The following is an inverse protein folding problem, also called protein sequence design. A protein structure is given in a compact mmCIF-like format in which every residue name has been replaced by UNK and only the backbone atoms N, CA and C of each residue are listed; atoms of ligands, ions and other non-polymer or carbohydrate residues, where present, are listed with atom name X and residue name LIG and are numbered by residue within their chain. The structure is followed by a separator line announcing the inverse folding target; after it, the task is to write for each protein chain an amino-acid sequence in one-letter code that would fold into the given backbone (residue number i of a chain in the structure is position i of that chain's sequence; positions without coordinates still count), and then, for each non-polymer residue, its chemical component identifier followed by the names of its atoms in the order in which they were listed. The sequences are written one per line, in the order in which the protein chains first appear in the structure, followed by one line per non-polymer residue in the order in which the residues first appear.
data_IF_086513122717
#
_entry.id   IF_086513122717
#
_cell.length_a   1.000
_cell.length_b   1.000
_cell.length_c   1.000
_cell.angle_alpha   90.00
_cell.angle_beta   90.00
_cell.angle_gamma   90.00
#
_symmetry.space_group_name_H-M   'P 1'
#
loop_
_entity.id
_entity.type
_entity.pdbx_description
1 polymer ?
#
# COMPACT_ATOMS: atom_id res chain seq x y z
N UNK A 1 12.44 18.83 -46.36
CA UNK A 1 12.00 17.97 -45.45
C UNK A 1 13.39 16.38 -45.57
N UNK A 2 14.30 16.81 -46.60
CA UNK A 2 15.89 15.74 -46.08
C UNK A 2 16.49 16.24 -44.78
N UNK A 3 16.29 17.57 -44.36
CA UNK A 3 17.68 17.68 -43.46
C UNK A 3 16.45 17.57 -41.76
N UNK A 4 15.84 16.89 -41.63
CA UNK A 4 14.65 16.43 -40.26
C UNK A 4 14.54 15.23 -40.58
N UNK A 5 14.62 14.22 -41.43
CA UNK A 5 15.32 13.15 -41.56
C UNK A 5 16.83 12.79 -40.98
N UNK A 6 17.41 13.55 -41.43
CA UNK A 6 19.00 13.03 -40.68
C UNK A 6 19.20 13.71 -39.65
N UNK A 7 18.35 14.49 -38.85
CA UNK A 7 18.07 15.05 -38.05
C UNK A 7 17.54 13.90 -36.88
N UNK A 8 16.28 12.94 -37.66
CA UNK A 8 15.92 11.94 -36.77
C UNK A 8 16.83 11.07 -36.61
N UNK A 9 17.42 10.68 -37.51
CA UNK A 9 18.49 8.90 -37.43
C UNK A 9 19.50 9.55 -36.41
N UNK A 10 20.30 10.85 -36.73
CA UNK A 10 21.07 11.60 -35.54
C UNK A 10 20.65 10.95 -33.97
N UNK A 11 19.54 11.66 -33.63
CA UNK A 11 19.04 11.29 -32.61
C UNK A 11 19.10 9.94 -32.16
N UNK A 12 18.32 8.84 -32.78
CA UNK A 12 18.06 7.89 -32.53
C UNK A 12 19.19 7.31 -32.28
N UNK A 13 20.53 6.94 -32.88
CA UNK A 13 21.80 6.59 -32.98
C UNK A 13 22.23 6.71 -31.33
N UNK A 14 22.45 8.10 -31.10
CA UNK A 14 23.26 8.45 -29.75
C UNK A 14 21.99 8.28 -28.87
N UNK A 15 20.99 7.58 -28.69
CA UNK A 15 20.04 6.88 -27.67
C UNK A 15 20.37 5.69 -27.42
N UNK A 16 20.96 4.78 -28.69
CA UNK A 16 21.07 3.31 -28.69
C UNK A 16 22.54 2.74 -28.08
N UNK A 17 23.37 4.16 -28.18
CA UNK A 17 24.85 4.14 -27.72
C UNK A 17 24.71 4.56 -26.18
N UNK A 18 23.96 4.78 -25.67
CA UNK A 18 23.87 5.06 -24.16
C UNK A 18 23.22 4.11 -23.21
N UNK A 19 22.41 3.41 -24.06
CA UNK A 19 21.95 2.33 -23.88
C UNK A 19 22.55 1.09 -23.35
N UNK A 20 23.84 0.97 -23.94
CA UNK A 20 24.44 -0.20 -23.48
C UNK A 20 25.94 -0.23 -22.87
N UNK A 21 25.60 1.17 -22.47
CA UNK A 21 27.34 1.06 -21.40
C UNK A 21 26.99 1.12 -20.35
N UNK A 22 26.07 1.38 -19.86
CA UNK A 22 25.00 1.33 -18.32
C UNK A 22 24.74 0.06 -18.23
N UNK A 23 24.97 -1.56 -19.21
CA UNK A 23 24.88 -2.31 -18.73
C UNK A 23 26.09 -3.25 -18.30
N UNK A 24 26.92 -2.73 -18.28
CA UNK A 24 27.90 -2.88 -17.32
C UNK A 24 28.36 -2.84 -16.20
N UNK A 25 27.20 -1.70 -15.35
CA UNK A 25 27.54 -1.56 -14.08
C UNK A 25 26.83 -1.98 -13.39
N UNK A 26 26.03 -2.68 -13.24
CA UNK A 26 24.65 -3.28 -12.43
C UNK A 26 24.39 -4.59 -11.95
N UNK A 27 25.36 -5.15 -12.59
CA UNK A 27 26.03 -6.94 -12.47
C UNK A 27 26.34 -7.48 -11.26
N UNK A 28 26.79 -6.37 -10.13
CA UNK A 28 27.83 -7.12 -9.34
C UNK A 28 27.56 -6.67 -7.59
N UNK A 29 26.27 -6.47 -7.55
CA UNK A 29 26.14 -6.02 -6.17
C UNK A 29 24.30 -6.40 -6.18
N UNK A 30 24.02 -7.53 -6.08
CA UNK A 30 23.22 -8.27 -5.42
C UNK A 30 23.53 -9.71 -4.80
N UNK A 31 24.54 -9.50 -4.12
CA UNK A 31 24.38 -10.84 -3.09
C UNK A 31 24.49 -10.57 -1.46
N UNK A 32 24.00 -11.51 -0.67
CA UNK A 32 23.72 -11.72 0.97
C UNK A 32 22.82 -10.34 1.31
N UNK A 33 21.40 -11.19 1.58
CA UNK A 33 20.59 -11.05 2.94
C UNK A 33 21.72 -11.68 4.11
N UNK A 34 21.91 -11.75 5.04
CA UNK A 34 22.31 -12.63 6.43
C UNK A 34 21.93 -12.01 7.43
N UNK A 35 20.84 -13.49 7.83
CA UNK A 35 20.51 -13.65 9.07
C UNK A 35 21.14 -13.18 10.33
N UNK A 36 21.41 -11.85 11.14
CA UNK A 36 21.78 -11.54 12.16
C UNK A 36 21.45 -12.40 13.74
N UNK A 37 22.13 -13.46 13.84
CA UNK A 37 21.84 -14.22 14.78
C UNK A 37 22.69 -13.87 15.81
N UNK A 38 22.01 -13.60 16.91
CA UNK A 38 23.53 -13.00 18.28
C UNK A 38 23.96 -14.38 18.74
N UNK A 39 25.32 -14.50 18.52
CA UNK A 39 25.91 -15.48 19.40
C UNK A 39 26.32 -14.33 20.32
N UNK A 40 26.15 -14.91 21.29
CA UNK A 40 27.43 -15.08 22.70
C UNK A 40 28.62 -15.57 22.75
N UNK A 41 29.47 -14.93 22.98
CA UNK A 41 30.80 -15.84 22.70
C UNK A 41 30.94 -15.39 24.37
N UNK A 42 31.45 -16.48 25.11
CA UNK A 42 31.97 -16.73 26.57
C UNK A 42 33.30 -16.34 26.50
N UNK A 43 33.41 -15.66 28.04
CA UNK A 43 34.93 -15.11 28.34
C UNK A 43 35.82 -15.70 28.01
N UNK A 44 37.22 -15.18 27.84
CA UNK A 44 38.60 -16.62 28.09
C UNK A 44 39.00 -17.00 29.44
N UNK A 45 39.40 -17.62 29.79
CA UNK A 45 39.89 -18.70 30.89
C UNK A 45 41.50 -17.36 31.38
N UNK A 46 41.50 -17.24 32.71
CA UNK A 46 42.41 -17.11 33.83
C UNK A 46 42.78 -18.46 34.80
N UNK A 47 43.89 -18.82 34.46
CA UNK A 47 44.33 -19.91 35.18
C UNK A 47 44.72 -19.21 36.66
N UNK A 48 43.87 -20.33 37.74
CA UNK A 48 44.64 -19.75 39.13
C UNK A 48 43.93 -21.05 40.36
N UNK A 49 45.21 -21.13 40.83
CA UNK A 49 45.14 -22.87 41.41
C UNK A 49 43.95 -23.39 42.80
N UNK A 50 43.64 -24.39 43.27
CA UNK A 50 43.35 -25.18 43.94
C UNK A 50 42.63 -25.16 44.75
N UNK A 51 41.34 -25.72 44.80
CA UNK A 51 41.21 -26.64 46.17
C UNK A 51 39.92 -27.64 45.78
N UNK A 52 39.83 -28.36 46.42
CA UNK A 52 38.63 -29.64 46.18
C UNK A 52 37.69 -29.18 47.56
N UNK A 53 36.43 -29.77 47.10
CA UNK A 53 35.73 -30.69 48.10
C UNK A 53 34.64 -31.20 47.13
N UNK A 54 34.00 -32.54 46.74
CA UNK A 54 33.17 -33.20 46.52
C UNK A 54 31.72 -32.78 47.06
N UNK A 55 30.43 -32.78 46.58
CA UNK A 55 29.26 -33.11 46.90
C UNK A 55 28.54 -33.22 45.58
N UNK A 56 27.16 -34.34 45.83
CA UNK A 56 25.95 -34.69 44.42
C UNK A 56 25.05 -33.60 44.48
N UNK A 57 24.50 -33.65 43.32
CA UNK A 57 23.29 -34.43 43.08
C UNK A 57 22.21 -32.92 43.03
N UNK A 58 21.21 -33.36 41.96
CA UNK A 58 20.00 -32.41 41.86
C UNK A 58 19.53 -31.20 41.63
N UNK A 59 19.41 -31.00 39.95
CA UNK A 59 17.42 -30.41 40.38
C UNK A 59 17.01 -29.26 40.29
N UNK A 60 16.41 -29.22 39.03
CA UNK A 60 15.21 -28.24 38.45
C UNK A 60 15.80 -26.78 37.71
N UNK A 61 15.32 -27.30 36.53
CA UNK A 61 15.32 -26.17 35.71
C UNK A 61 13.77 -25.36 35.75
N UNK A 62 13.67 -24.12 36.10
CA UNK A 62 11.93 -23.36 36.18
C UNK A 62 11.98 -22.43 34.80
N UNK A 63 11.35 -23.41 33.74
CA UNK A 63 11.26 -22.37 32.71
C UNK A 63 10.13 -21.67 32.46
N UNK A 64 10.41 -20.55 33.24
CA UNK A 64 8.61 -19.15 32.99
C UNK A 64 8.68 -18.51 31.23
N UNK A 65 7.81 -19.62 31.37
CA UNK A 65 7.06 -19.12 29.65
C UNK A 65 5.96 -17.61 29.77
N UNK A 66 6.43 -16.55 29.53
CA UNK A 66 5.92 -15.27 29.18
C UNK A 66 4.64 -15.92 27.83
N UNK A 67 3.44 -15.59 28.55
CA UNK A 67 1.75 -16.36 27.27
C UNK A 67 1.65 -15.06 26.70
N UNK A 68 2.34 -14.14 25.97
CA UNK A 68 1.97 -12.65 25.45
C UNK A 68 0.59 -13.13 24.30
N UNK A 69 -0.96 -12.74 25.28
CA UNK A 69 -2.18 -12.86 24.75
C UNK A 69 -2.70 -12.34 23.50
N UNK A 70 -2.15 -12.66 22.65
CA UNK A 70 -2.86 -12.29 21.43
C UNK A 70 -4.29 -12.39 20.98
N UNK A 71 -5.06 -11.94 21.34
CA UNK A 71 -6.59 -12.01 21.06
C UNK A 71 -6.83 -11.52 19.66
N UNK A 72 -7.12 -12.81 19.49
CA UNK A 72 -7.82 -13.20 18.42
C UNK A 72 -8.81 -12.41 17.71
N UNK A 73 -9.17 -11.55 17.14
CA UNK A 73 -10.84 -10.87 16.84
C UNK A 73 -11.65 -12.13 16.13
N UNK A 74 -12.42 -12.49 16.85
CA UNK A 74 -13.35 -13.00 16.17
C UNK A 74 -13.90 -13.13 15.21
N UNK A 75 -13.36 -14.36 14.02
CA UNK A 75 -13.91 -13.88 12.36
C UNK A 75 -15.32 -14.00 12.49
N UNK A 76 -16.24 -13.21 11.79
CA UNK A 76 -17.18 -13.34 11.57
C UNK A 76 -17.90 -14.38 10.65
N UNK A 77 -18.83 -15.44 11.24
CA UNK A 77 -19.03 -16.57 10.89
C UNK A 77 -20.51 -15.46 10.44
N UNK A 78 -20.04 -15.22 8.75
CA UNK A 78 -21.03 -14.71 7.99
C UNK A 78 -22.01 -15.94 7.33
N UNK A 79 -23.03 -16.22 8.11
CA UNK A 79 -24.37 -17.03 7.82
C UNK A 79 -24.68 -16.66 6.49
N UNK A 80 -25.30 -17.49 5.64
CA UNK A 80 -25.19 -17.64 4.32
C UNK A 80 -26.80 -16.64 4.09
N UNK A 81 -26.82 -15.39 3.76
CA UNK A 81 -27.77 -14.76 3.98
C UNK A 81 -28.54 -15.33 1.86
N UNK A 82 -29.26 -16.40 2.13
CA UNK A 82 -30.57 -16.44 0.67
C UNK A 82 -31.09 -14.72 0.41
N UNK A 83 -30.98 -14.61 -0.79
CA UNK A 83 -31.39 -13.06 -1.47
C UNK A 83 -32.70 -13.89 -1.83
N UNK A 84 -33.46 -13.03 -1.01
CA UNK A 84 -34.99 -12.97 -1.03
C UNK A 84 -35.58 -11.82 -1.68
N UNK A 85 -36.04 -11.29 -2.74
CA UNK A 85 -35.74 -10.15 -3.55
C UNK A 85 -37.57 -9.75 -3.11
N UNK A 86 -37.70 -8.58 -2.50
CA UNK A 86 -38.55 -8.20 -1.75
C UNK A 86 -38.50 -6.40 -2.27
N UNK A 87 -40.46 -6.70 -3.16
CA UNK A 87 -40.86 -5.34 -3.64
C UNK A 87 -40.42 -4.29 -2.38
N UNK A 88 -40.54 -3.31 -3.67
CA UNK A 88 -40.62 -1.68 -3.40
C UNK A 88 -42.09 -1.25 -3.01
N UNK A 89 -42.00 -0.99 -1.42
CA UNK A 89 -42.60 -0.22 -0.92
C UNK A 89 -42.81 1.37 -0.86
N UNK A 90 -43.55 2.25 -1.76
CA UNK A 90 -43.49 2.91 -1.63
C UNK A 90 -43.57 3.85 0.42
N UNK A 91 -42.25 4.24 0.90
CA UNK A 91 -42.32 5.05 2.38
C UNK A 91 -42.21 6.30 2.07
N UNK A 92 -43.60 6.94 2.97
CA UNK A 92 -43.56 8.68 3.24
C UNK A 92 -41.73 9.26 3.12
N UNK A 93 -42.21 9.90 2.64
CA UNK A 93 -41.06 10.94 2.52
C UNK A 93 -41.11 11.80 4.32
N UNK A 94 -40.20 11.47 5.07
CA UNK A 94 -40.39 12.25 6.53
C UNK A 94 -38.84 13.34 6.07
N UNK A 95 -39.61 14.76 5.91
CA UNK A 95 -38.67 16.08 5.92
C UNK A 95 -37.61 15.69 6.53
N UNK A 96 -36.13 15.50 6.20
CA UNK A 96 -34.63 15.87 6.28
C UNK A 96 -34.68 16.83 7.05
N UNK A 97 -35.09 17.54 8.38
CA UNK A 97 -34.36 18.52 8.73
C UNK A 97 -33.06 18.93 8.21
N UNK A 98 -32.42 20.06 8.01
CA UNK A 98 -30.92 19.91 7.27
C UNK A 98 -30.31 19.99 8.89
N UNK A 99 -29.04 19.00 8.59
CA UNK A 99 -28.21 18.90 9.83
C UNK A 99 -27.19 20.34 9.20
N UNK A 100 -27.22 21.37 10.41
CA UNK A 100 -26.43 21.74 10.30
C UNK A 100 -24.86 21.38 10.04
N UNK A 101 -24.11 22.00 9.07
CA UNK A 101 -23.26 21.40 7.91
C UNK A 101 -22.20 21.40 9.20
N UNK A 102 -21.87 19.83 9.46
CA UNK A 102 -20.79 19.82 10.51
C UNK A 102 -19.19 20.40 10.24
N UNK A 103 -18.84 21.08 10.45
CA UNK A 103 -17.26 21.53 10.65
C UNK A 103 -16.26 19.94 10.26
N UNK A 104 -15.56 20.46 9.20
CA UNK A 104 -15.36 19.51 8.20
C UNK A 104 -13.44 19.46 9.09
N UNK A 105 -13.48 18.18 9.40
CA UNK A 105 -11.95 18.28 10.10
C UNK A 105 -11.16 17.30 9.38
N UNK A 106 -9.95 17.39 9.45
CA UNK A 106 -8.76 17.00 8.01
C UNK A 106 -8.30 15.81 9.01
N UNK A 107 -8.59 14.46 9.14
CA UNK A 107 -7.70 13.68 9.57
C UNK A 107 -6.35 13.21 9.15
N UNK A 108 -5.37 13.26 9.90
CA UNK A 108 -3.72 12.70 9.48
C UNK A 108 -3.35 11.33 10.04
N UNK A 109 -3.30 10.29 10.00
CA UNK A 109 -2.35 8.97 10.61
C UNK A 109 -1.18 9.41 10.23
N UNK A 110 -0.24 9.51 11.23
CA UNK A 110 1.44 9.15 10.54
C UNK A 110 2.37 8.52 11.22
N UNK A 111 2.91 7.46 10.06
CA UNK A 111 3.65 6.45 11.08
C UNK A 111 4.92 7.42 10.78
N UNK A 112 5.49 7.01 11.50
CA UNK A 112 7.16 7.84 11.90
C UNK A 112 8.08 6.89 12.43
N UNK A 113 9.00 6.27 11.53
CA UNK A 113 10.48 6.13 11.89
C UNK A 113 11.39 6.65 12.17
N UNK A 114 12.15 6.42 13.51
CA UNK A 114 12.94 6.73 14.29
C UNK A 114 14.48 5.72 14.15
N UNK A 115 15.55 6.16 13.64
CA UNK A 115 16.69 5.10 13.66
C UNK A 115 17.39 6.04 14.66
N UNK A 116 18.81 5.15 14.66
CA UNK A 116 19.78 5.38 15.98
C UNK A 116 20.17 6.81 15.98
N UNK A 117 20.62 7.43 16.91
CA UNK A 117 21.46 8.50 17.30
C UNK A 117 21.91 9.41 16.04
N UNK A 118 22.65 9.35 15.10
CA UNK A 118 22.72 10.24 14.10
C UNK A 118 21.98 10.37 12.83
N UNK A 119 21.15 9.28 12.59
CA UNK A 119 19.77 9.69 11.88
C UNK A 119 18.52 10.24 12.30
N UNK A 120 18.22 10.30 13.41
CA UNK A 120 17.37 10.78 13.97
C UNK A 120 16.88 12.09 14.05
N UNK A 121 17.68 13.15 13.70
CA UNK A 121 17.53 15.01 13.52
C UNK A 121 16.89 14.95 12.34
N UNK A 122 17.42 14.49 11.27
CA UNK A 122 16.98 13.76 9.68
C UNK A 122 15.77 13.65 9.73
N UNK A 123 15.00 12.12 10.74
CA UNK A 123 14.00 11.97 10.76
C UNK A 123 12.64 13.01 11.19
N UNK A 124 13.32 13.88 12.58
CA UNK A 124 12.37 15.18 12.96
C UNK A 124 12.07 15.95 11.59
N UNK A 125 13.33 16.22 10.93
CA UNK A 125 13.89 17.24 9.71
C UNK A 125 12.67 17.14 8.76
N UNK A 126 12.82 16.14 8.41
CA UNK A 126 11.41 15.38 7.42
C UNK A 126 10.10 15.57 8.31
N UNK A 127 9.90 15.21 9.53
CA UNK A 127 8.40 15.11 10.09
C UNK A 127 8.18 16.93 10.20
N UNK A 128 8.55 17.19 9.92
CA UNK A 128 8.56 19.17 10.19
C UNK A 128 8.55 19.34 8.74
N UNK A 129 8.95 18.97 8.12
CA UNK A 129 8.87 19.38 6.92
C UNK A 129 7.43 18.98 5.92
N UNK A 130 6.94 17.68 6.48
CA UNK A 130 5.67 17.28 5.70
C UNK A 130 4.82 17.53 6.66
N UNK A 131 4.72 18.08 7.94
CA UNK A 131 3.38 18.75 8.87
C UNK A 131 3.78 20.42 8.28
N UNK A 132 4.34 21.17 7.82
CA UNK A 132 4.62 22.38 7.15
C UNK A 132 4.28 22.47 5.84
N UNK A 133 4.38 21.37 5.39
CA UNK A 133 3.76 21.15 4.03
C UNK A 133 2.24 20.43 3.82
N UNK A 134 1.49 19.85 4.98
CA UNK A 134 0.56 19.97 5.18
C UNK A 134 -0.60 20.89 6.33
N UNK A 135 0.02 21.75 6.95
CA UNK A 135 -0.28 23.30 6.98
C UNK A 135 -0.51 24.44 6.22
N UNK A 136 -0.01 24.21 5.06
CA UNK A 136 -0.56 24.93 4.20
C UNK A 136 -1.30 24.55 2.97
N UNK A 137 -1.76 23.45 3.05
CA UNK A 137 -1.63 22.47 2.15
C UNK A 137 -3.54 23.12 1.65
N UNK A 138 -3.86 22.59 0.11
CA UNK A 138 -5.30 22.67 -0.27
C UNK A 138 -6.41 22.06 0.65
N UNK A 139 -5.62 20.78 1.07
CA UNK A 139 -7.27 20.30 2.20
C UNK A 139 -7.02 20.63 3.73
N UNK A 140 -6.07 21.77 3.78
CA UNK A 140 -6.03 22.70 5.30
C UNK A 140 -7.44 23.38 4.73
N UNK A 141 -7.20 24.34 3.90
CA UNK A 141 -7.82 25.46 3.21
C UNK A 141 -9.56 25.31 3.35
N UNK A 142 -9.68 23.37 3.23
CA UNK A 142 -10.92 22.63 2.96
C UNK A 142 -11.67 22.54 4.42
N UNK A 143 -10.70 22.88 5.64
CA UNK A 143 -10.56 22.33 6.78
C UNK A 143 -10.96 22.76 7.88
N UNK A 144 -11.72 23.03 9.19
CA UNK A 144 -11.58 24.34 10.03
C UNK A 144 -10.14 23.74 11.04
N UNK A 145 -10.21 22.41 11.37
CA UNK A 145 -9.21 22.08 12.07
C UNK A 145 -8.80 20.57 11.68
N UNK A 146 -7.12 20.31 11.43
CA UNK A 146 -6.51 19.13 11.36
C UNK A 146 -6.12 18.56 12.60
N UNK A 147 -6.14 17.42 12.77
CA UNK A 147 -5.60 16.12 13.76
C UNK A 147 -4.59 15.79 12.88
N UNK A 148 -3.75 15.40 13.79
CA UNK A 148 -2.29 14.34 13.28
C UNK A 148 -2.63 13.44 14.88
N UNK A 149 -2.97 12.42 14.28
CA UNK A 149 -2.55 11.04 14.83
C UNK A 149 -1.28 10.13 14.60
N UNK A 150 -0.33 10.23 15.47
CA UNK A 150 0.94 10.02 15.10
C UNK A 150 1.63 8.87 15.84
N UNK A 151 1.93 7.22 15.22
CA UNK A 151 2.79 6.09 16.06
C UNK A 151 4.43 6.90 16.11
N UNK A 152 5.17 6.19 16.63
CA UNK A 152 6.98 6.18 16.70
C UNK A 152 6.69 4.78 16.47
N UNK A 153 7.73 4.45 15.73
CA UNK A 153 8.80 3.61 15.80
C UNK A 153 10.26 3.33 15.95
N UNK A 154 11.19 3.12 16.52
CA UNK A 154 11.90 2.78 16.70
C UNK A 154 13.20 2.56 18.04
N UNK A 155 14.63 2.63 18.30
CA UNK A 155 14.82 3.13 19.24
C UNK A 155 15.15 4.20 20.25
N UNK A 156 14.66 5.31 19.74
CA UNK A 156 14.31 6.11 20.71
C UNK A 156 12.44 6.92 20.47
N UNK A 157 12.42 7.64 21.33
CA UNK A 157 11.22 8.33 20.99
C UNK A 157 11.31 9.95 20.63
N UNK A 158 9.94 10.56 19.92
CA UNK A 158 10.07 11.93 19.31
C UNK A 158 10.12 12.87 20.35
N UNK A 159 10.69 14.04 20.90
CA UNK A 159 10.36 14.88 21.38
C UNK A 159 9.23 15.76 21.06
N UNK A 160 8.10 15.33 22.61
CA UNK A 160 6.48 15.91 21.70
C UNK A 160 6.76 17.43 22.07
N UNK A 161 7.15 17.86 23.10
CA UNK A 161 7.45 19.31 23.05
C UNK A 161 7.56 20.54 21.96
N UNK A 162 8.31 19.18 20.93
CA UNK A 162 8.96 19.84 19.73
C UNK A 162 7.57 19.92 18.59
N UNK A 163 7.40 18.09 18.63
CA UNK A 163 6.45 17.95 17.73
C UNK A 163 5.06 18.81 18.03
N UNK A 164 4.69 18.99 19.55
CA UNK A 164 3.26 19.60 19.80
C UNK A 164 3.54 21.64 19.30
N UNK A 165 5.03 21.67 19.36
CA UNK A 165 5.36 23.65 19.13
C UNK A 165 5.21 23.59 17.51
N UNK A 166 5.85 22.33 16.79
CA UNK A 166 5.61 22.27 15.05
C UNK A 166 4.36 22.07 14.51
N UNK A 167 3.33 21.21 15.29
CA UNK A 167 1.83 21.34 14.95
C UNK A 167 1.10 22.77 15.33
N UNK A 168 1.61 23.19 16.51
CA UNK A 168 0.92 24.64 16.61
C UNK A 168 1.15 25.59 15.64
N UNK A 169 2.19 25.91 15.40
CA UNK A 169 3.10 26.37 14.59
C UNK A 169 2.67 26.47 12.86
N UNK A 170 1.95 25.07 12.91
CA UNK A 170 1.05 24.73 11.66
C UNK A 170 -0.17 25.02 11.71
N UNK A 171 -1.08 25.51 12.53
CA UNK A 171 -2.28 25.26 13.22
C UNK A 171 -2.95 23.95 12.78
N UNK A 172 -2.45 22.52 13.61
CA UNK A 172 -2.81 21.61 13.82
C UNK A 172 -2.53 21.54 15.21
N UNK A 173 -3.78 19.79 15.52
CA UNK A 173 -3.57 19.44 16.87
C UNK A 173 -2.75 18.49 16.78
N UNK A 174 -1.98 17.71 17.55
CA UNK A 174 -0.74 16.15 17.76
C UNK A 174 -1.20 15.35 18.52
N UNK A 175 -1.71 14.63 18.16
CA UNK A 175 -1.87 13.49 19.56
C UNK A 175 -0.55 12.13 18.96
N UNK A 176 -0.02 12.12 20.20
CA UNK A 176 1.18 10.15 20.44
C UNK A 176 0.03 9.40 20.83
N UNK A 177 0.01 8.46 19.92
CA UNK A 177 -0.70 7.50 20.09
C UNK A 177 -0.26 6.57 20.75
N UNK A 178 0.80 6.12 20.02
CA UNK A 178 2.20 5.29 20.69
C UNK A 178 3.74 4.95 20.67
N UNK A 179 4.47 4.57 21.02
CA UNK A 179 5.68 4.46 20.74
C UNK A 179 6.57 2.92 20.99
N UNK A 180 6.52 2.16 19.39
CA UNK A 180 6.88 0.70 19.35
C UNK A 180 8.55 0.78 19.13
N UNK A 181 9.35 -0.29 19.93
CA UNK A 181 10.86 -0.23 19.49
C UNK A 181 11.06 -1.36 18.46
N UNK A 182 9.80 -1.79 17.99
CA UNK A 182 10.36 -2.61 17.10
C UNK A 182 8.57 -3.02 15.82
N UNK A 183 8.65 -2.86 14.98
CA UNK A 183 7.65 -3.15 13.76
C UNK A 183 7.76 -2.42 12.57
N UNK A 184 6.82 -2.60 11.70
CA UNK A 184 6.46 -1.83 10.69
C UNK A 184 5.16 -0.95 10.58
N UNK A 185 5.01 -0.35 9.54
CA UNK A 185 3.54 1.07 8.58
C UNK A 185 2.04 0.20 9.49
N UNK A 186 2.16 -1.77 9.70
CA UNK A 186 1.20 -2.30 10.65
C UNK A 186 0.64 -1.32 11.44
N UNK A 187 0.98 -1.01 12.41
CA UNK A 187 0.35 -0.55 13.87
C UNK A 187 -0.37 0.52 13.48
N UNK A 188 0.26 1.94 12.92
CA UNK A 188 -0.01 2.96 12.41
C UNK A 188 -2.05 2.90 11.09
N UNK A 189 -1.34 1.59 10.05
CA UNK A 189 -2.32 0.97 9.42
C UNK A 189 -3.68 0.81 10.21
N UNK A 190 -3.24 -0.45 11.41
CA UNK A 190 -4.25 -0.87 12.22
C UNK A 190 -5.16 0.53 13.03
N UNK A 191 -4.96 1.24 13.33
CA UNK A 191 -4.91 2.52 14.00
C UNK A 191 -6.40 3.09 12.93
N UNK A 192 -5.61 3.56 11.66
CA UNK A 192 -6.14 3.76 10.62
C UNK A 192 -7.88 3.13 10.55
N UNK A 193 -7.51 1.86 10.56
CA UNK A 193 -9.10 1.43 10.70
C UNK A 193 -9.34 0.63 11.80
N UNK A 194 -9.19 1.13 12.67
CA UNK A 194 -10.14 1.39 14.04
C UNK A 194 -10.51 2.52 14.33
N UNK A 195 -10.28 3.46 13.72
CA UNK A 195 -10.61 4.44 13.99
C UNK A 195 -11.78 5.04 12.85
N UNK A 196 -11.52 4.47 11.55
CA UNK A 196 -12.44 4.59 10.73
C UNK A 196 -13.99 3.32 11.12
N UNK A 197 -13.66 2.66 11.90
CA UNK A 197 -14.68 1.65 12.02
C UNK A 197 -15.80 1.98 13.14
N UNK A 198 -15.40 3.47 13.72
CA UNK A 198 -16.66 3.98 14.60
C UNK A 198 -17.18 4.68 13.99
N UNK A 199 -18.38 4.60 14.32
CA UNK A 199 -19.92 4.60 13.82
C UNK A 199 -19.96 6.49 13.40
N UNK A 200 -19.26 7.35 14.50
CA UNK A 200 -19.22 8.86 14.30
C UNK A 200 -18.21 9.08 13.36
N UNK A 201 -17.09 8.26 12.80
CA UNK A 201 -16.47 8.46 11.61
C UNK A 201 -16.49 7.82 10.60
N UNK A 202 -17.77 7.37 10.41
CA UNK A 202 -17.79 6.47 8.99
C UNK A 202 -17.47 7.43 7.51
N UNK A 203 -17.97 9.05 8.10
CA UNK A 203 -18.30 9.89 6.67
C UNK A 203 -17.03 10.42 7.07
N UNK A 204 -16.23 10.39 7.83
CA UNK A 204 -14.49 10.78 7.48
C UNK A 204 -14.29 10.81 6.53
N UNK A 205 -12.92 11.53 6.03
CA UNK A 205 -11.52 11.47 5.13
C UNK A 205 -10.64 11.11 6.10
N UNK A 206 -9.28 10.39 5.96
CA UNK A 206 -8.37 9.73 6.75
C UNK A 206 -7.71 10.24 5.46
N UNK A 207 -6.16 10.59 6.21
CA UNK A 207 -4.80 10.48 5.30
C UNK A 207 -3.98 9.65 5.92
N UNK A 208 -3.42 9.28 4.98
CA UNK A 208 -1.81 8.17 5.57
C UNK A 208 -0.96 8.56 5.27
N UNK A 209 0.39 8.97 6.18
CA UNK A 209 1.63 9.51 5.56
C UNK A 209 2.62 8.53 6.14
N UNK A 210 4.16 8.62 5.63
CA UNK A 210 4.72 8.09 6.49
C UNK A 210 6.44 9.41 6.47
N UNK A 211 7.55 9.24 6.83
CA UNK A 211 8.28 9.51 6.63
C UNK A 211 9.39 9.27 5.89
N UNK A 212 8.83 8.91 4.97
CA UNK A 212 9.60 8.68 3.39
C UNK A 212 11.36 9.06 3.31
N UNK A 213 13.07 8.05 3.72
CA UNK A 213 14.04 8.54 3.20
C UNK A 213 14.20 8.72 4.70
N UNK A 214 14.18 8.46 5.80
CA UNK A 214 14.37 8.57 7.04
C UNK A 214 15.86 7.54 7.36
N UNK A 215 15.29 6.24 6.49
CA UNK A 215 15.87 5.01 6.57
C UNK A 215 16.72 4.95 5.32
N UNK A 216 16.96 5.42 4.43
CA UNK A 216 17.65 5.21 3.50
C UNK A 216 18.19 6.84 2.24
N UNK A 217 19.34 7.25 3.43
CA UNK A 217 19.91 8.45 3.15
C UNK A 217 20.32 8.83 2.00
N UNK A 218 20.97 8.08 1.54
CA UNK A 218 21.78 8.14 0.06
C UNK A 218 21.51 8.21 -1.36
N UNK A 219 20.04 8.29 -1.44
CA UNK A 219 18.91 8.14 -2.20
C UNK A 219 18.14 9.51 -2.52
N UNK A 220 19.31 10.78 -3.56
CA UNK A 220 18.43 11.77 -3.46
C UNK A 220 16.81 11.87 -3.76
N UNK A 221 16.67 11.43 -4.83
CA UNK A 221 15.41 11.04 -5.66
C UNK A 221 14.54 10.98 -4.21
N UNK A 222 14.38 9.98 -3.16
CA UNK A 222 13.71 10.25 -1.69
C UNK A 222 12.98 11.28 -1.52
N UNK A 223 14.04 12.59 -1.65
CA UNK A 223 13.09 13.58 -1.42
C UNK A 223 11.56 14.50 -2.03
N UNK A 224 12.33 14.51 -3.37
CA UNK A 224 11.09 14.76 -4.06
C UNK A 224 10.02 14.00 -4.07
N UNK A 225 10.50 12.89 -4.38
CA UNK A 225 9.39 11.94 -3.71
C UNK A 225 8.55 12.31 -3.00
N UNK A 226 8.74 12.03 -1.61
CA UNK A 226 8.08 12.11 -0.61
C UNK A 226 7.42 13.75 -0.42
N UNK A 227 8.44 14.54 -0.51
CA UNK A 227 7.25 16.07 -1.03
C UNK A 227 6.55 15.90 -1.63
N UNK A 228 6.73 15.09 -3.09
CA UNK A 228 5.49 15.28 -4.27
C UNK A 228 4.16 14.23 -3.54
N UNK A 229 4.28 13.38 -3.45
CA UNK A 229 3.76 12.66 -2.39
C UNK A 229 2.61 13.38 -0.97
N UNK A 230 3.76 14.10 -0.63
CA UNK A 230 2.80 15.00 0.78
C UNK A 230 1.79 15.98 0.31
N UNK A 231 2.49 16.70 -0.55
CA UNK A 231 1.42 17.67 -1.69
C UNK A 231 0.18 16.82 -2.50
N UNK A 232 0.48 15.90 -2.84
CA UNK A 232 -0.98 14.95 -3.61
C UNK A 232 -1.90 14.47 -2.61
N UNK A 233 -1.85 14.33 -1.50
CA UNK A 233 -2.35 13.23 -0.39
C UNK A 233 -3.29 14.43 0.32
N UNK A 234 -2.65 15.63 0.49
CA UNK A 234 -3.00 16.75 0.92
C UNK A 234 -3.80 18.10 0.28
N UNK A 235 -3.75 17.38 -1.20
CA UNK A 235 -4.11 18.32 -2.24
C UNK A 235 -5.73 18.78 -2.24
N UNK A 236 -6.31 19.76 -2.91
CA UNK A 236 -7.93 19.89 -2.60
C UNK A 236 -8.13 19.06 -4.12
N UNK A 237 -7.22 18.84 -4.74
CA UNK A 237 -8.27 17.67 -5.84
C UNK A 237 -8.52 16.37 -5.36
N UNK A 238 -8.10 15.85 -4.56
CA UNK A 238 -7.63 14.66 -3.88
C UNK A 238 -9.13 14.57 -2.90
N UNK A 239 -9.37 15.85 -2.18
CA UNK A 239 -10.31 15.83 -0.65
C UNK A 239 -11.45 15.90 -1.48
N UNK A 240 -11.48 16.82 -2.90
CA UNK A 240 -12.54 17.55 -3.58
C UNK A 240 -13.26 16.19 -4.13
N UNK A 241 -12.84 15.31 -4.31
CA UNK A 241 -12.84 14.30 -5.16
C UNK A 241 -13.52 13.24 -4.43
N UNK A 242 -12.88 12.84 -2.94
CA UNK A 242 -14.15 12.04 -2.67
C UNK A 242 -14.75 12.50 -1.48
N UNK A 243 -15.13 14.03 -1.51
CA UNK A 243 -16.39 14.47 -1.13
C UNK A 243 -17.32 14.46 -1.94
N UNK A 244 -17.21 14.41 -3.49
CA UNK A 244 -17.99 14.12 -4.59
C UNK A 244 -18.21 13.27 -4.57
N UNK A 245 -17.69 11.92 -4.01
CA UNK A 245 -17.96 10.78 -4.30
C UNK A 245 -17.30 10.25 -5.80
N UNK A 246 -16.64 10.80 -6.42
CA UNK A 246 -15.73 10.39 -7.82
C UNK A 246 -15.14 8.91 -7.38
N UNK A 247 -14.18 8.89 -6.27
CA UNK A 247 -13.71 7.73 -5.80
C UNK A 247 -13.69 7.99 -4.11
N UNK A 248 -13.17 6.63 -3.79
CA UNK A 248 -13.23 6.74 -2.89
C UNK A 248 -11.58 6.20 -1.94
N UNK A 249 -10.60 6.45 -2.40
CA UNK A 249 -8.84 6.75 -2.10
C UNK A 249 -8.67 7.97 -3.58
N UNK A 250 -7.28 8.39 -3.05
CA UNK A 250 -6.67 9.13 -3.56
C UNK A 250 -5.02 9.35 -3.71
N UNK A 251 -4.36 9.47 -4.41
CA UNK A 251 -3.16 9.26 -4.06
C UNK A 251 -2.35 9.79 -5.02
N UNK A 252 -0.57 10.37 -5.37
CA UNK A 252 -0.03 10.59 -6.30
C UNK A 252 -0.22 10.26 -7.27
N UNK A 253 -0.09 8.35 -7.76
CA UNK A 253 -0.15 7.59 -8.64
C UNK A 253 -0.56 6.80 -8.79
N UNK A 254 -2.06 6.15 -8.74
CA UNK A 254 -2.00 4.64 -8.85
C UNK A 254 -2.02 3.65 -9.41
N UNK A 255 -1.31 2.48 -9.11
CA UNK A 255 -0.69 1.36 -10.02
C UNK A 255 -1.64 0.49 -9.79
N UNK A 256 -2.01 -0.41 -10.73
CA UNK A 256 -2.88 -1.38 -10.73
C UNK A 256 -2.03 -2.72 -10.37
N UNK A 257 -0.36 -2.81 -10.77
CA UNK A 257 0.66 -3.68 -11.11
C UNK A 257 0.67 -4.55 -9.98
N UNK A 258 1.83 -6.04 -10.25
CA UNK A 258 2.26 -6.43 -9.10
C UNK A 258 0.85 -7.25 -8.54
N UNK A 259 1.29 -7.56 -6.99
CA UNK A 259 0.45 -7.88 -6.21
C UNK A 259 -0.99 -7.69 -5.79
N UNK A 260 -0.69 -5.93 -6.46
CA UNK A 260 -2.60 -5.20 -6.23
C UNK A 260 -2.50 -3.73 -6.16
N UNK A 261 -3.48 -3.37 -6.20
CA UNK A 261 -3.33 -1.94 -6.26
C UNK A 261 -2.41 -1.45 -5.09
N UNK A 262 -1.77 -0.40 -5.45
CA UNK A 262 -0.82 0.68 -4.38
C UNK A 262 -0.94 1.85 -5.37
N UNK A 263 -0.88 2.59 -3.87
CA UNK A 263 -0.04 4.18 -4.20
C UNK A 263 1.82 4.01 -4.03
N UNK A 264 2.48 4.26 -4.75
CA UNK A 264 4.12 4.56 -4.14
C UNK A 264 4.18 5.11 -3.20
N UNK A 265 4.94 4.38 -2.17
CA UNK A 265 5.65 5.23 -1.28
C UNK A 265 4.24 4.92 -0.10
N UNK A 266 3.03 4.33 -0.55
CA UNK A 266 2.33 4.11 0.84
C UNK A 266 1.34 5.69 0.82
N UNK A 267 1.29 6.50 0.40
CA UNK A 267 0.43 7.34 0.63
C UNK A 267 -0.70 7.56 -0.09
N UNK A 268 -1.77 7.93 0.99
CA UNK A 268 -2.87 8.21 0.23
C UNK A 268 -4.13 9.18 1.32
N UNK A 269 -5.01 9.27 0.77
CA UNK A 269 -6.12 9.63 1.08
C UNK A 269 -7.51 8.73 1.09
N UNK A 270 -8.15 8.64 1.69
CA UNK A 270 -9.36 7.99 1.35
C UNK A 270 -10.46 8.05 2.32
N UNK A 271 -11.70 7.50 1.57
CA UNK A 271 -13.12 7.93 2.79
C UNK A 271 -13.19 6.94 3.97
N UNK A 272 -13.01 6.92 5.03
CA UNK A 272 -13.49 6.00 6.22
C UNK A 272 -14.49 4.63 5.96
N UNK A 273 -15.88 5.41 4.93
CA UNK A 273 -16.51 4.23 4.60
C UNK A 273 -15.97 3.01 3.75
N UNK A 274 -14.51 3.23 3.29
CA UNK A 274 -14.35 2.31 2.27
C UNK A 274 -12.95 2.08 3.40
N UNK A 275 -12.29 2.26 4.05
CA UNK A 275 -11.14 1.69 4.83
C UNK A 275 -11.77 0.83 6.12
N UNK A 276 -13.06 1.15 6.83
CA UNK A 276 -13.39 -0.13 8.16
C UNK A 276 -13.98 -1.67 6.99
N UNK A 277 -13.61 -1.59 5.57
CA UNK A 277 -14.26 -2.87 4.75
C UNK A 277 -12.82 -3.76 4.58
N UNK A 278 -11.60 -3.01 4.66
CA UNK A 278 -10.27 -4.13 4.17
C UNK A 278 -10.16 -4.69 5.46
N UNK A 279 -9.33 -5.64 5.24
CA UNK A 279 -8.79 -6.93 6.30
C UNK A 279 -8.38 -5.90 7.36
N UNK A 280 -8.16 -6.48 8.91
CA UNK A 280 -6.89 -5.75 9.72
C UNK A 280 -5.24 -6.12 8.89
N UNK A 281 -4.84 -5.11 8.93
CA UNK A 281 -3.60 -5.37 8.06
C UNK A 281 -2.37 -6.78 8.68
N UNK A 282 -2.32 -6.60 10.03
CA UNK A 282 -1.74 -8.34 10.02
C UNK A 282 -1.77 -8.95 9.55
N UNK A 283 -3.85 -9.18 9.24
CA UNK A 283 -4.43 -10.57 8.39
C UNK A 283 -4.13 -10.03 7.20
N UNK A 284 -4.59 -9.31 6.90
CA UNK A 284 -4.32 -9.40 5.24
C UNK A 284 -2.23 -9.54 5.10
N UNK A 285 -1.48 -9.31 5.69
CA UNK A 285 -0.21 -9.69 5.92
C UNK A 285 -0.17 -10.99 5.39
N UNK A 286 -0.54 -12.10 6.42
CA UNK A 286 -0.55 -13.03 6.83
C UNK A 286 -1.45 -14.44 5.98
N UNK A 287 -2.75 -13.35 5.42
CA UNK A 287 -3.19 -13.98 4.32
C UNK A 287 -2.66 -13.83 2.92
N UNK A 288 -1.80 -12.60 2.60
CA UNK A 288 -1.22 -12.70 1.46
C UNK A 288 0.52 -13.76 1.02
N UNK A 289 0.97 -14.12 2.80
CA UNK A 289 2.01 -15.08 2.49
C UNK A 289 1.35 -16.47 2.17
N UNK A 290 0.00 -16.91 2.78
CA UNK A 290 -0.53 -18.27 2.66
C UNK A 290 -1.12 -17.68 0.91
N UNK A 291 -1.80 -16.71 0.30
CA UNK A 291 -2.00 -17.09 -0.61
C UNK A 291 -0.70 -16.85 -1.77
N UNK A 292 0.52 -16.41 -1.82
CA UNK A 292 1.62 -16.71 -2.53
C UNK A 292 2.07 -18.03 -2.52
N UNK A 293 1.84 -18.81 -1.14
CA UNK A 293 2.05 -20.37 -1.16
C UNK A 293 1.27 -21.19 -2.21
N UNK A 294 -0.20 -20.94 -2.15
CA UNK A 294 -0.80 -21.54 -2.87
C UNK A 294 -1.34 -21.20 -4.21
N UNK A 295 -0.54 -19.99 -4.48
CA UNK A 295 -0.46 -19.39 -5.92
C UNK A 295 0.70 -20.07 -6.75
N UNK A 296 1.88 -20.62 -6.23
CA UNK A 296 2.88 -21.52 -6.31
C UNK A 296 2.19 -23.03 -6.55
N UNK A 297 1.47 -23.57 -5.80
CA UNK A 297 1.53 -24.64 -5.85
C UNK A 297 0.45 -24.66 -6.96
N UNK A 298 -0.55 -23.92 -7.20
CA UNK A 298 -1.27 -24.02 -8.28
C UNK A 298 -0.68 -23.63 -9.91
N UNK A 299 0.43 -22.77 -10.19
CA UNK A 299 1.92 -23.38 -10.94
C UNK A 299 2.26 -24.21 -11.31
N UNK A 300 2.78 -24.80 -9.94
CA UNK A 300 3.67 -26.36 -10.13
C UNK A 300 2.33 -27.42 -10.61
N UNK A 301 0.73 -27.08 -10.51
CA UNK A 301 -0.31 -28.14 -11.38
C UNK A 301 -0.02 -27.47 -12.41
N UNK A 302 0.98 -26.33 -12.94
CA UNK A 302 -0.16 -26.01 -14.63
C UNK A 302 -1.15 -24.82 -14.76
N UNK A 303 -1.79 -24.85 -13.70
CA UNK A 303 -3.07 -23.67 -13.42
C UNK A 303 -2.77 -22.74 -13.55
N UNK A 304 -1.88 -21.70 -12.97
CA UNK A 304 -1.25 -20.19 -13.14
C UNK A 304 -0.03 -19.93 -14.09
N UNK A 305 0.12 -19.07 -14.26
CA UNK A 305 1.72 -18.38 -14.60
C UNK A 305 1.48 -17.59 -13.79
N UNK A 306 3.12 -17.15 -13.60
CA UNK A 306 3.57 -15.77 -12.58
C UNK A 306 4.79 -14.82 -13.43
N UNK A 307 4.86 -15.23 -14.76
CA UNK A 307 5.71 -14.50 -15.44
C UNK A 307 5.70 -13.70 -15.43
N UNK A 308 4.95 -12.38 -15.43
CA UNK A 308 5.23 -10.90 -15.52
C UNK A 308 5.92 -10.47 -14.63
N UNK A 309 6.02 -10.43 -13.60
CA UNK A 309 7.31 -9.93 -12.60
C UNK A 309 7.89 -10.94 -11.89
N UNK A 310 9.26 -10.46 -11.12
CA UNK A 310 10.08 -11.24 -10.76
C UNK A 310 9.56 -11.53 -9.46
N UNK A 311 10.04 -13.24 -8.38
CA UNK A 311 9.32 -13.35 -7.53
C UNK A 311 10.35 -13.02 -6.08
N UNK A 312 10.06 -11.52 -5.94
CA UNK A 312 10.26 -10.70 -4.72
C UNK A 312 9.29 -10.49 -3.98
N UNK A 313 9.36 -10.25 -2.51
CA UNK A 313 8.49 -9.98 -1.52
C UNK A 313 7.87 -8.89 -1.98
N UNK A 314 8.18 -7.61 -2.08
CA UNK A 314 7.97 -6.50 -3.19
C UNK A 314 7.12 -6.25 -4.37
N UNK A 315 7.20 -7.42 -5.10
CA UNK A 315 6.26 -7.92 -6.25
C UNK A 315 4.75 -8.76 -5.81
N UNK A 316 5.40 -9.19 -4.69
CA UNK A 316 4.11 -10.10 -4.09
C UNK A 316 3.46 -9.74 -3.08
N UNK A 317 3.44 -8.35 -2.59
CA UNK A 317 3.07 -7.76 -1.32
C UNK A 317 3.29 -8.76 -0.53
N UNK A 318 4.56 -8.82 -0.01
CA UNK A 318 4.21 -10.30 1.09
C UNK A 318 5.45 -9.47 2.42
N UNK A 319 5.73 -9.85 3.58
CA UNK A 319 6.33 -9.42 4.79
C UNK A 319 6.36 -8.04 5.05
N UNK A 320 7.04 -7.35 4.99
CA UNK A 320 6.76 -5.84 5.27
C UNK A 320 6.42 -4.65 3.91
N UNK A 321 6.62 -5.73 2.87
CA UNK A 321 5.41 -4.94 1.31
C UNK A 321 4.42 -5.05 1.46
N UNK A 322 3.88 -5.82 1.84
CA UNK A 322 2.04 -6.06 2.66
C UNK A 322 1.44 -5.01 2.93
N UNK A 323 2.21 -3.67 3.60
CA UNK A 323 1.52 -2.83 4.03
C UNK A 323 1.61 -1.66 2.91
N UNK A 324 2.17 -1.58 1.71
CA UNK A 324 1.76 -1.35 0.60
C UNK A 324 0.88 -1.33 -0.53
N UNK A 325 0.28 -2.96 -0.25
CA UNK A 325 -0.81 -3.45 -0.79
C UNK A 325 -2.46 -3.32 -0.01
N UNK A 326 -2.12 -2.98 1.26
CA UNK A 326 -3.04 -3.08 2.46
C UNK A 326 -4.75 -2.57 1.71
N UNK A 327 -4.07 -1.04 1.09
CA UNK A 327 -5.28 -0.32 1.02
C UNK A 327 -5.92 -0.26 0.02
N UNK A 328 -5.08 -0.90 -1.21
CA UNK A 328 -5.62 -1.29 -2.25
C UNK A 328 -6.43 -2.26 -2.48
N UNK A 329 -6.29 -3.33 -1.45
CA UNK A 329 -6.57 -4.57 -1.42
C UNK A 329 -8.16 -5.13 -1.58
N UNK A 330 -8.86 -4.37 -1.76
CA UNK A 330 -10.72 -4.74 -1.94
C UNK A 330 -10.78 -4.40 -2.67
N UNK A 331 -11.92 -5.35 -3.44
CA UNK A 331 -12.66 -5.03 -4.69
C UNK A 331 -13.21 -4.06 -4.76
N UNK A 332 -13.86 -3.26 -4.17
CA UNK A 332 -14.58 -1.86 -4.33
C UNK A 332 -13.58 -0.78 -4.07
N UNK A 333 -12.59 -0.75 -4.66
CA UNK A 333 -11.99 0.10 -4.85
C UNK A 333 -12.00 0.80 -6.06
N UNK A 334 -12.47 2.57 -5.99
CA UNK A 334 -12.37 3.06 -6.54
C UNK A 334 -11.48 4.38 -6.60
N UNK A 335 -10.21 4.23 -7.33
CA UNK A 335 -9.05 5.01 -7.22
C UNK A 335 -9.05 6.35 -8.38
N UNK A 336 -8.52 7.05 -7.36
CA UNK A 336 -8.15 8.42 -8.15
C UNK A 336 -6.82 8.59 -8.10
N UNK A 337 -6.02 9.58 -9.12
CA UNK A 337 -4.35 9.94 -8.26
C UNK A 337 -4.58 11.38 -9.07
N UNK A 338 -3.29 12.12 -8.74
CA UNK A 338 -3.65 13.48 -8.78
C UNK A 338 -1.92 14.12 -9.76
N UNK A 339 -1.40 13.41 -10.33
CA UNK A 339 -0.18 13.32 -11.17
C UNK A 339 -0.49 13.40 -12.22
N UNK A 340 0.13 14.47 -12.97
CA UNK A 340 -0.08 15.35 -14.20
C UNK A 340 0.20 14.17 -15.02
N UNK A 341 -0.09 14.14 -16.12
CA UNK A 341 0.63 12.59 -17.20
C UNK A 341 1.79 13.71 -17.61
N UNK A 342 1.85 14.59 -17.62
CA UNK A 342 3.09 15.52 -17.97
C UNK A 342 4.08 15.39 -16.86
N UNK A 343 4.22 15.07 -15.93
CA UNK A 343 4.61 15.09 -14.74
C UNK A 343 5.35 13.52 -14.43
N UNK A 344 4.53 12.81 -14.73
CA UNK A 344 5.12 11.73 -15.12
C UNK A 344 6.00 10.73 -15.15
N UNK A 345 6.91 10.49 -13.88
CA UNK A 345 8.35 10.12 -13.77
C UNK A 345 9.26 11.34 -13.61
N UNK A 346 8.64 12.65 -13.36
CA UNK A 346 9.91 13.23 -12.70
C UNK A 346 9.49 13.72 -11.42
N UNK A 347 8.81 13.31 -10.61
CA UNK A 347 8.41 13.19 -9.53
C UNK A 347 9.44 12.75 -8.49
N UNK A 348 10.33 12.19 -9.40
CA UNK A 348 11.88 11.76 -8.59
C UNK A 348 12.76 12.69 -8.37
N UNK A 349 12.75 13.35 -9.51
CA UNK A 349 13.65 14.49 -9.78
C UNK A 349 13.45 16.17 -9.40
N UNK A 350 11.92 16.09 -9.12
CA UNK A 350 11.62 17.75 -8.77
C UNK A 350 10.17 17.34 -7.78
N UNK A 351 10.29 18.78 -7.03
CA UNK A 351 9.20 18.46 -6.00
C UNK A 351 7.93 19.61 -6.82
N UNK A 352 6.40 18.34 -7.21
CA UNK A 352 5.21 18.98 -7.56
C UNK A 352 4.90 19.86 -6.80
N UNK A 353 4.50 20.81 -7.50
CA UNK A 353 3.53 21.99 -6.51
C UNK A 353 2.36 21.50 -6.38
N UNK A 354 1.39 22.53 -6.15
CA UNK A 354 -0.21 22.13 -5.75
C UNK A 354 -0.70 22.50 -7.67
N UNK A 355 -0.25 23.34 -8.20
CA UNK A 355 -0.38 23.69 -9.35
C UNK A 355 -0.06 22.47 -10.02
N UNK A 356 0.38 21.20 -9.96
CA UNK A 356 0.54 20.24 -10.62
C UNK A 356 -0.38 19.10 -10.86
N UNK A 357 -1.36 19.35 -9.39
CA UNK A 357 -2.38 18.45 -9.30
C UNK A 357 -3.53 18.22 -10.09
N UNK A 358 -3.29 17.33 -10.81
CA UNK A 358 -4.41 17.05 -12.03
C UNK A 358 -5.22 15.98 -11.89
N UNK A 359 -6.33 16.02 -10.78
CA UNK A 359 -7.26 14.62 -10.95
C UNK A 359 -7.34 13.87 -12.14
N UNK A 360 -7.24 12.81 -11.87
CA UNK A 360 -8.24 11.87 -12.36
C UNK A 360 -8.45 10.31 -12.32
N UNK A 361 -9.35 9.55 -13.19
CA UNK A 361 -10.22 8.25 -12.21
C UNK A 361 -8.95 7.80 -12.84
N UNK A 362 -8.40 6.70 -11.69
CA UNK A 362 -7.65 5.69 -11.83
C UNK A 362 -8.29 4.24 -12.21
N UNK A 363 -7.69 3.00 -12.26
CA UNK A 363 -6.28 3.76 -13.62
C UNK A 363 -6.35 4.07 -14.46
N UNK A 364 -5.10 4.74 -14.87
CA UNK A 364 -5.28 5.64 -16.00
C UNK A 364 -5.35 4.62 -17.67
N UNK A 365 -6.06 5.19 -18.55
CA UNK A 365 -5.81 4.44 -19.24
C UNK A 365 -4.36 3.94 -19.96
N UNK A 366 -3.84 2.57 -20.70
CA UNK A 366 -3.19 1.65 -20.01
C UNK A 366 -2.31 2.19 -21.60
N UNK A 367 -1.16 1.44 -21.30
CA UNK A 367 0.39 1.20 -22.25
C UNK A 367 0.40 1.49 -23.20
N UNK A 368 0.51 3.52 -22.64
CA UNK A 368 1.96 4.39 -22.70
C UNK A 368 3.16 4.49 -22.03
N UNK A 369 2.67 4.44 -20.33
CA UNK A 369 3.64 4.53 -19.69
C UNK A 369 3.96 3.24 -19.26
N UNK A 370 3.27 1.97 -19.67
CA UNK A 370 3.50 0.83 -19.02
C UNK A 370 4.37 -0.35 -20.36
N UNK A 371 4.90 0.12 -21.67
CA UNK A 371 5.34 -0.86 -22.48
C UNK A 371 6.01 -1.96 -22.18
N UNK A 372 7.00 -1.68 -21.10
CA UNK A 372 7.93 -2.82 -20.50
C UNK A 372 7.23 -4.01 -19.90
N UNK A 373 6.04 -3.31 -19.19
CA UNK A 373 4.68 -4.64 -19.03
C UNK A 373 4.31 -5.33 -19.67
N UNK A 374 3.90 -4.59 -20.96
CA UNK A 374 2.65 -4.81 -22.05
C UNK A 374 3.80 -6.31 -22.97
N UNK A 375 5.30 -5.79 -23.04
CA UNK A 375 6.21 -6.56 -23.61
C UNK A 375 6.09 -7.89 -22.94
N UNK A 376 6.02 -8.30 -21.47
CA UNK A 376 6.08 -9.10 -20.64
C UNK A 376 5.18 -9.89 -20.53
N UNK A 377 3.74 -9.38 -20.94
CA UNK A 377 2.37 -9.87 -21.04
C UNK A 377 2.92 -11.37 -22.00
N UNK A 378 2.23 -12.33 -21.97
CA UNK A 378 1.46 -13.42 -22.42
C UNK A 378 0.93 -12.73 -23.85
N UNK A 379 1.09 -13.22 -25.42
CA UNK A 379 0.80 -12.82 -25.91
C UNK A 379 -0.94 -13.95 -26.83
N UNK A 380 -1.24 -14.88 -25.93
CA UNK A 380 -2.13 -15.48 -25.74
C UNK A 380 -3.07 -15.47 -25.27
N UNK A 381 -4.51 -15.19 -25.84
CA UNK A 381 -5.56 -15.19 -24.53
C UNK A 381 -5.47 -16.09 -22.76
N UNK A 382 -4.98 -17.43 -23.72
CA UNK A 382 -5.20 -18.60 -22.55
C UNK A 382 -4.07 -18.17 -21.36
N UNK A 383 -2.47 -18.14 -21.61
CA UNK A 383 -1.99 -17.58 -21.12
C UNK A 383 -1.95 -16.39 -20.47
N UNK A 384 -3.00 -14.96 -21.03
CA UNK A 384 -2.98 -13.85 -19.87
C UNK A 384 -4.24 -14.59 -18.61
N UNK A 385 -5.49 -15.08 -19.47
CA UNK A 385 -6.29 -16.04 -18.12
C UNK A 385 -5.44 -16.48 -16.97
N UNK A 386 -4.40 -17.01 -17.32
CA UNK A 386 -3.87 -18.11 -16.24
C UNK A 386 -2.23 -16.94 -15.38
N UNK A 387 -2.23 -15.79 -15.97
CA UNK A 387 -1.31 -15.34 -15.67
C UNK A 387 -1.35 -14.20 -14.25
N UNK A 388 -1.47 -14.87 -13.27
CA UNK A 388 -1.47 -14.51 -11.67
C UNK A 388 -1.93 -13.12 -11.77
N UNK A 389 -0.58 -12.12 -12.02
CA UNK A 389 -0.48 -10.50 -11.99
C UNK A 389 -1.97 -10.12 -12.81
N UNK A 390 -2.37 -10.43 -13.70
CA UNK A 390 -3.58 -10.16 -14.38
C UNK A 390 -5.03 -10.41 -13.63
N UNK A 391 -5.87 -10.68 -14.24
CA UNK A 391 -7.00 -10.57 -13.70
C UNK A 391 -7.46 -12.10 -13.07
N UNK A 392 -6.66 -13.31 -13.16
CA UNK A 392 -6.82 -14.13 -12.36
C UNK A 392 -6.29 -13.79 -11.00
N UNK A 393 -5.15 -13.28 -10.45
CA UNK A 393 -4.27 -13.39 -9.53
C UNK A 393 -5.74 -12.05 -8.57
N UNK A 394 -5.98 -11.18 -9.35
CA UNK A 394 -6.80 -10.11 -8.76
C UNK A 394 -8.28 -11.45 -7.90
N UNK A 395 -8.97 -11.95 -8.92
CA UNK A 395 -10.13 -12.75 -8.52
C UNK A 395 -9.68 -13.70 -7.26
N UNK A 396 -8.45 -14.39 -7.28
CA UNK A 396 -8.04 -15.49 -6.63
C UNK A 396 -8.05 -14.12 -5.01
N UNK A 397 -7.30 -13.11 -5.11
CA UNK A 397 -6.89 -12.53 -3.84
C UNK A 397 -8.52 -12.29 -3.27
N UNK A 398 -9.09 -11.65 -3.96
CA UNK A 398 -10.61 -10.88 -3.48
C UNK A 398 -11.54 -11.89 -2.90
N UNK A 399 -11.61 -13.03 -3.60
CA UNK A 399 -12.69 -14.30 -3.07
C UNK A 399 -11.88 -14.78 -2.08
N UNK A 400 -9.96 -14.79 -1.77
CA UNK A 400 -9.76 -15.63 -0.42
C UNK A 400 -9.89 -14.67 0.85
N UNK A 401 -9.58 -13.41 0.68
CA UNK A 401 -9.55 -12.17 1.54
C UNK A 401 -11.29 -12.08 2.25
N UNK A 402 -12.23 -11.49 0.95
CA UNK A 402 -13.14 -10.42 1.34
C UNK A 402 -14.24 -11.32 0.83
N UNK A 403 -13.69 -13.02 0.40
CA UNK A 403 -15.26 -13.51 -0.39
C UNK A 403 -15.75 -12.95 -1.66
N UNK A 404 -15.46 -11.90 -1.43
CA UNK A 404 -16.35 -11.09 -2.80
C UNK A 404 -15.13 -11.02 -4.04
N UNK A 405 -15.77 -10.45 -5.06
CA UNK A 405 -15.26 -9.61 -6.30
C UNK A 405 -15.90 -8.53 -6.56
N UNK A 406 -14.99 -7.78 -7.52
CA UNK A 406 -15.66 -6.60 -8.00
C UNK A 406 -16.69 -6.70 -8.37
N UNK A 407 -17.49 -5.11 -8.37
CA UNK A 407 -18.90 -4.83 -8.69
C UNK A 407 -18.85 -4.71 -10.26
N UNK A 408 -19.89 -4.88 -10.67
CA UNK A 408 -20.14 -5.19 -12.23
C UNK A 408 -19.78 -3.87 -13.14
N UNK A 409 -19.47 -2.82 -12.65
CA UNK A 409 -19.38 -1.11 -12.95
C UNK A 409 -17.62 -0.65 -12.88
N UNK A 410 -16.99 -1.94 -11.75
CA UNK A 410 -15.32 -1.65 -11.46
C UNK A 410 -14.74 -1.49 -12.41
N UNK A 411 -13.81 -0.56 -12.45
CA UNK A 411 -12.48 -0.25 -13.66
C UNK A 411 -11.68 -1.30 -13.78
N UNK A 412 -11.84 -2.39 -13.34
CA UNK A 412 -10.80 -3.84 -13.16
C UNK A 412 -11.21 -4.59 -14.56
N UNK A 413 -12.56 -4.83 -14.93
CA UNK A 413 -13.44 -5.39 -16.23
C UNK A 413 -12.77 -4.66 -17.30
N UNK A 414 -12.84 -3.23 -17.55
CA UNK A 414 -12.24 -2.73 -18.62
C UNK A 414 -10.72 -2.78 -18.49
N UNK A 415 -10.28 -2.17 -17.32
CA UNK A 415 -8.51 -2.24 -17.30
C UNK A 415 -7.84 -3.26 -17.94
N UNK A 416 -8.02 -4.79 -17.16
CA UNK A 416 -7.29 -6.21 -17.63
C UNK A 416 -7.50 -6.62 -19.10
N UNK A 417 -6.80 -7.18 -19.25
CA UNK A 417 -6.90 -7.97 -20.58
C UNK A 417 -7.92 -8.83 -20.19
N UNK A 418 -9.25 -9.41 -21.08
CA UNK A 418 -10.04 -10.74 -20.90
C UNK A 418 -10.80 -9.90 -19.70
N UNK A 419 -10.73 -9.30 -19.82
CA UNK A 419 -11.31 -8.64 -18.08
C UNK A 419 -13.35 -8.82 -18.47
N UNK A 420 -13.66 -8.54 -19.85
CA UNK A 420 -14.93 -9.06 -20.16
C UNK A 420 -15.46 -10.78 -20.07
N UNK A 421 -14.19 -11.28 -20.67
CA UNK A 421 -14.45 -12.47 -20.15
C UNK A 421 -14.77 -13.02 -18.56
N UNK A 422 -13.60 -12.65 -17.97
CA UNK A 422 -13.69 -12.67 -16.46
C UNK A 422 -15.22 -11.96 -15.89
N UNK A 423 -15.81 -11.06 -16.51
CA UNK A 423 -16.97 -10.32 -15.67
C UNK A 423 -18.28 -11.45 -16.22
N UNK A 424 -17.97 -12.16 -17.30
CA UNK A 424 -19.25 -12.74 -18.25
C UNK A 424 -19.05 -14.04 -17.06
N UNK A 425 -17.82 -14.56 -16.69
CA UNK A 425 -17.74 -15.82 -15.89
C UNK A 425 -17.89 -15.95 -14.37
N UNK A 426 -17.16 -14.78 -13.96
CA UNK A 426 -18.10 -14.74 -12.44
C UNK A 426 -19.71 -14.25 -12.57
N UNK A 427 -20.24 -13.42 -13.30
CA UNK A 427 -21.89 -13.47 -13.41
C UNK A 427 -22.13 -15.30 -13.83
N UNK A 428 -21.74 -16.02 -14.56
CA UNK A 428 -21.81 -17.54 -15.03
C UNK A 428 -22.18 -18.61 -13.78
N UNK A 429 -20.72 -18.23 -13.20
CA UNK A 429 -20.30 -19.05 -12.30
C UNK A 429 -20.17 -19.10 -10.84
N UNK A 430 -20.34 -17.57 -10.56
CA UNK A 430 -20.54 -16.96 -9.22
C UNK A 430 -18.81 -17.23 -8.65
N UNK A 431 -18.96 -17.76 -7.20
CA UNK A 431 -17.43 -18.14 -6.89
C UNK A 431 -16.63 -19.49 -7.45
N UNK A 432 -17.25 -19.70 -8.50
CA UNK A 432 -16.44 -20.58 -9.58
C UNK A 432 -16.13 -20.44 -10.71
N UNK A 433 -16.09 -19.18 -10.73
CA UNK A 433 -15.57 -18.59 -11.96
C UNK A 433 -13.94 -18.89 -12.18
N UNK A 434 -13.15 -19.05 -11.34
CA UNK A 434 -11.62 -18.91 -11.25
C UNK A 434 -11.21 -20.18 -11.85
N UNK A 435 -11.62 -21.36 -10.99
CA UNK A 435 -11.98 -22.32 -11.32
C UNK A 435 -12.50 -23.18 -12.82
N UNK A 436 -13.15 -22.48 -13.08
CA UNK A 436 -13.37 -22.93 -14.57
C UNK A 436 -12.70 -21.93 -15.59
N UNK A 437 -12.35 -21.11 -15.65
CA UNK A 437 -11.53 -19.83 -16.59
C UNK A 437 -10.32 -20.97 -16.52
N UNK A 438 -9.49 -21.48 -15.31
CA UNK A 438 -7.90 -21.78 -15.66
C UNK A 438 -7.87 -23.21 -15.90
N UNK A 439 -9.23 -24.55 -15.75
CA UNK A 439 -9.58 -25.93 -16.57
C UNK A 439 -9.93 -25.80 -17.76
N UNK A 440 -11.04 -25.11 -17.80
CA UNK A 440 -11.84 -25.36 -19.20
C UNK A 440 -12.20 -24.59 -20.29
N UNK A 441 -10.97 -23.60 -20.32
CA UNK A 441 -10.74 -22.29 -20.92
C UNK A 441 -9.75 -22.73 -22.33
N UNK A 442 -10.47 -23.45 -23.16
CA UNK A 442 -9.25 -23.66 -24.68
C UNK A 442 -8.40 -22.55 -25.41
N UNK A 443 -8.74 -21.32 -25.32
CA UNK A 443 -8.46 -20.26 -25.76
C UNK A 443 -8.88 -20.04 -27.12
N UNK A 444 -9.89 -20.71 -27.70
CA UNK A 444 -10.69 -20.24 -29.44
C UNK A 444 -11.34 -18.40 -28.55
N UNK A 445 -10.81 -17.43 -28.96
CA UNK A 445 -11.05 -16.28 -29.84
C UNK A 445 -12.78 -16.05 -29.65
N UNK A 446 -13.39 -15.39 -29.05
CA UNK A 446 -14.53 -15.34 -29.10
C UNK A 446 -14.49 -13.58 -30.34
#
# INVERSE_FOLDING_TARGET
MLSFLLAKLSWETKLLLHANSSKRSLLETFTAESPHHNHQMPPNSFRGSSNSVSIASDGNTTTTTSTDDVSRDPVPVIARATHDHKQHTRGSHKSVVPLGKAKKELIVFYHIFLPDEERGNRSTAIVAEQLEQIGHSGARNMSESVQVYYNTIGNRTIDEAAMNQTCANNHMQCEHTKHYTEGFEFHTLRDVRLYCRQEENINKQVVYIHNKGSYHTQKGNSVHLRRSMTTAVSSKECHTALADDKCNICGLSFSPWKSGPFFPGNFWTAQCQYIKDLLNPYNFRDMSATNRKKVLQMQKRGKLEVNLFPELPSTWGTGRYSAEFWVGSHPDIRPCDVASIRTYNTWESFDLQPSDMNLQLAPREPYQAESKIVARMPNTAKGRIREYFLGAGYLIRWRRYYRKVAGGDSWFWDYFPEGNLWKEAVKQHGGRAVAHMLNDFNGTSV
#
